data_IF_519872285069
#
_entry.id   IF_519872285069
#
_cell.length_a   1.000
_cell.length_b   1.000
_cell.length_c   1.000
_cell.angle_alpha   90.00
_cell.angle_beta   90.00
_cell.angle_gamma   90.00
#
_symmetry.space_group_name_H-M   'P 1'
#
loop_
_entity.id
_entity.type
_entity.pdbx_description
1 polymer ?
#
# COMPACT_ATOMS: atom_id res chain seq x y z
N UNK A 1 14.43 38.13 -1.38
CA UNK A 1 14.56 36.66 -1.63
C UNK A 1 13.98 35.70 -0.61
N UNK A 2 12.04 36.15 -0.42
CA UNK A 2 11.74 35.19 0.62
C UNK A 2 12.01 33.73 0.24
N UNK A 3 12.73 32.61 1.35
CA UNK A 3 12.50 31.29 1.28
C UNK A 3 11.48 30.89 1.91
N UNK A 4 10.73 30.42 0.78
CA UNK A 4 9.42 29.70 0.85
C UNK A 4 10.20 28.14 1.28
N UNK A 5 10.42 28.09 2.05
CA UNK A 5 10.46 26.75 2.38
C UNK A 5 9.10 25.65 2.65
N UNK A 6 8.76 25.12 1.67
CA UNK A 6 7.44 24.48 1.31
C UNK A 6 7.82 23.07 2.75
N UNK A 7 6.97 23.01 3.40
CA UNK A 7 7.24 22.02 4.89
C UNK A 7 7.01 20.79 3.99
N UNK A 8 8.03 20.06 4.30
CA UNK A 8 8.65 18.61 4.21
C UNK A 8 7.12 17.58 4.41
N UNK A 9 6.69 16.98 3.39
CA UNK A 9 5.58 16.20 3.56
C UNK A 9 6.01 15.04 4.40
N UNK A 10 4.83 14.29 5.06
CA UNK A 10 5.38 13.18 6.02
C UNK A 10 6.18 12.33 5.10
N UNK A 11 7.50 11.30 5.24
CA UNK A 11 7.97 10.60 5.14
C UNK A 11 7.70 8.69 5.00
N UNK A 12 6.81 8.47 4.39
CA UNK A 12 6.58 6.81 4.58
C UNK A 12 7.31 5.92 4.31
N UNK A 13 7.80 4.81 4.48
CA UNK A 13 7.87 3.67 4.29
C UNK A 13 7.36 2.41 3.68
N UNK A 14 7.60 2.13 2.60
CA UNK A 14 6.66 0.76 2.28
C UNK A 14 8.07 -0.31 2.24
N UNK A 15 7.50 -1.35 3.04
CA UNK A 15 8.26 -2.89 3.18
C UNK A 15 7.04 -4.00 2.17
N UNK A 16 7.85 -4.15 0.73
CA UNK A 16 7.13 -4.82 -0.40
C UNK A 16 7.21 -5.83 -0.78
N UNK A 17 6.47 -6.54 -1.76
CA UNK A 17 7.21 -7.36 -3.13
C UNK A 17 6.60 -6.14 -3.99
N UNK A 18 7.57 -5.92 -5.12
CA UNK A 18 7.63 -5.09 -6.47
C UNK A 18 6.90 -5.91 -7.58
N UNK A 19 5.60 -5.21 -7.94
CA UNK A 19 5.10 -5.88 -9.13
C UNK A 19 4.94 -5.62 -10.56
N UNK A 20 5.71 -5.79 -11.34
CA UNK A 20 6.15 -5.06 -12.53
C UNK A 20 5.12 -4.57 -13.20
N UNK A 21 3.78 -5.09 -13.11
CA UNK A 21 2.33 -4.09 -13.47
C UNK A 21 2.25 -3.06 -13.00
N UNK A 22 2.98 -2.78 -12.17
CA UNK A 22 2.49 -1.75 -10.80
C UNK A 22 1.25 -1.61 -10.84
N UNK A 23 0.42 -2.81 -10.52
CA UNK A 23 -0.86 -2.20 -9.87
C UNK A 23 -0.95 -2.92 -8.49
N UNK A 24 0.13 -3.15 -7.80
CA UNK A 24 0.17 -3.83 -7.14
C UNK A 24 1.02 -3.76 -6.02
N UNK A 25 1.65 -4.03 -4.76
CA UNK A 25 2.89 -3.80 -4.01
C UNK A 25 3.35 -2.35 -3.20
N UNK A 26 4.90 -2.61 -3.47
CA UNK A 26 5.70 -0.97 -3.71
C UNK A 26 5.03 -0.15 -5.17
N UNK A 27 4.60 -0.56 -6.00
CA UNK A 27 4.72 0.65 -6.85
C UNK A 27 3.00 1.10 -6.75
N UNK A 28 2.15 0.46 -6.04
CA UNK A 28 0.75 0.73 -5.61
C UNK A 28 0.79 1.76 -4.36
N UNK A 29 2.05 1.28 -3.10
CA UNK A 29 2.05 1.90 -1.85
C UNK A 29 2.32 3.85 -2.53
N UNK A 30 3.44 3.63 -3.22
CA UNK A 30 4.22 5.22 -3.56
C UNK A 30 2.93 5.63 -4.18
N UNK A 31 2.20 5.24 -5.57
CA UNK A 31 1.47 6.25 -5.85
C UNK A 31 0.45 6.60 -5.44
N UNK A 32 -0.22 5.44 -4.29
CA UNK A 32 -1.23 6.37 -2.86
C UNK A 32 -0.58 6.72 -1.86
N UNK A 33 0.65 7.10 -1.59
CA UNK A 33 1.57 7.87 -0.77
C UNK A 33 1.47 9.43 -1.44
N UNK A 34 1.54 9.03 -2.75
CA UNK A 34 2.03 10.35 -3.25
C UNK A 34 0.61 11.17 -3.70
N UNK A 35 -0.47 10.40 -4.13
CA UNK A 35 -1.52 11.00 -4.16
C UNK A 35 -2.10 11.47 -3.02
N UNK A 36 -1.45 10.97 -1.75
CA UNK A 36 -1.99 11.56 -0.43
C UNK A 36 -0.89 12.10 0.16
N UNK A 37 -0.44 13.53 -0.73
CA UNK A 37 0.54 14.31 -0.46
C UNK A 37 1.64 13.76 0.23
N UNK A 38 1.79 12.63 0.50
CA UNK A 38 3.31 11.78 1.53
C UNK A 38 4.27 11.79 0.26
N UNK A 39 5.72 11.52 1.32
CA UNK A 39 6.99 11.12 0.26
C UNK A 39 6.70 9.79 0.25
N UNK A 40 6.83 8.96 -0.50
CA UNK A 40 7.08 7.33 0.25
C UNK A 40 8.17 6.47 -0.50
N UNK A 41 9.47 6.23 0.60
CA UNK A 41 10.71 5.57 0.39
C UNK A 41 9.86 3.73 0.51
N UNK A 42 10.56 3.03 0.02
CA UNK A 42 10.56 1.45 -0.29
C UNK A 42 12.07 0.66 0.11
N UNK A 43 11.36 -0.46 0.69
CA UNK A 43 12.48 -1.36 0.65
C UNK A 43 11.83 -2.98 0.32
N UNK A 44 12.78 -3.52 -0.92
CA UNK A 44 12.12 -4.29 -1.90
C UNK A 44 12.29 -6.05 -0.64
N UNK A 45 11.14 -6.66 -0.62
CA UNK A 45 11.24 -7.89 0.12
C UNK A 45 10.96 -8.76 -0.81
N UNK A 46 10.72 -8.84 -1.64
CA UNK A 46 10.50 -9.60 -3.07
C UNK A 46 10.38 -8.94 -4.34
N UNK A 47 11.10 -10.14 -6.13
CA UNK A 47 10.37 -9.39 -6.58
C UNK A 47 9.28 -9.92 -7.60
N UNK A 48 8.79 -9.90 -8.35
CA UNK A 48 7.56 -11.04 -9.06
C UNK A 48 7.87 -11.13 -10.12
N UNK A 49 7.61 -11.95 -11.10
CA UNK A 49 7.60 -12.47 -12.48
C UNK A 49 5.84 -12.52 -12.55
N UNK A 50 5.17 -10.80 -12.99
CA UNK A 50 3.93 -11.41 -12.72
C UNK A 50 3.53 -10.15 -14.02
N UNK A 51 2.12 -10.09 -14.39
CA UNK A 51 1.36 -9.34 -15.27
C UNK A 51 -0.14 -9.08 -14.95
N UNK A 52 -0.81 -8.95 -15.46
CA UNK A 52 -2.05 -8.60 -15.25
C UNK A 52 -3.41 -9.80 -15.13
N UNK A 53 -2.25 -11.03 -15.24
CA UNK A 53 -3.07 -12.28 -15.28
C UNK A 53 -2.84 -13.33 -14.63
N UNK A 54 -1.69 -12.13 -13.57
CA UNK A 54 -1.33 -13.24 -12.41
C UNK A 54 0.43 -13.10 -12.21
N UNK A 55 0.96 -13.99 -10.98
CA UNK A 55 1.94 -14.15 -10.53
C UNK A 55 2.67 -15.36 -11.14
N UNK A 56 3.60 -15.40 -11.87
CA UNK A 56 4.20 -16.61 -11.87
C UNK A 56 5.46 -17.07 -11.39
N UNK A 57 6.26 -16.66 -11.04
CA UNK A 57 7.14 -17.23 -9.76
C UNK A 57 7.31 -15.42 -8.92
N UNK A 58 8.22 -15.70 -7.90
CA UNK A 58 8.50 -14.95 -6.47
C UNK A 58 10.02 -15.28 -6.70
N UNK A 59 11.05 -13.70 -6.33
CA UNK A 59 12.43 -13.95 -5.76
C UNK A 59 12.27 -13.28 -5.10
N UNK A 60 12.09 -13.92 -3.66
CA UNK A 60 12.71 -13.14 -2.45
C UNK A 60 13.98 -12.59 -2.29
N UNK A 61 14.21 -11.71 -1.79
CA UNK A 61 15.19 -10.48 -1.92
C UNK A 61 16.18 -11.13 -0.11
N UNK A 62 17.23 -11.12 -0.51
CA UNK A 62 18.20 -12.22 0.16
C UNK A 62 18.09 -10.93 1.89
N UNK A 63 17.52 -12.07 2.82
CA UNK A 63 17.43 -10.73 4.85
C UNK A 63 18.48 -9.76 4.52
N UNK A 64 19.56 -10.35 4.46
CA UNK A 64 20.86 -9.02 4.70
C UNK A 64 20.55 -8.12 3.93
N UNK A 65 20.46 -8.37 2.77
CA UNK A 65 19.73 -7.31 1.42
C UNK A 65 19.03 -6.15 2.22
N UNK A 66 17.75 -7.05 2.70
CA UNK A 66 16.63 -6.34 3.09
C UNK A 66 17.05 -5.64 4.26
N UNK A 67 17.67 -6.26 4.87
CA UNK A 67 18.32 -5.52 6.66
C UNK A 67 19.32 -3.90 5.90
N UNK A 68 20.03 -4.25 5.02
CA UNK A 68 21.11 -3.32 4.67
C UNK A 68 20.36 -2.02 4.04
N UNK A 69 19.25 -2.67 3.43
CA UNK A 69 17.87 -1.20 2.55
C UNK A 69 17.57 -0.59 3.73
N UNK A 70 16.66 -1.22 4.85
CA UNK A 70 16.40 -0.21 5.67
C UNK A 70 17.31 -0.01 6.97
N UNK A 71 18.28 0.12 7.24
CA UNK A 71 18.91 0.58 7.80
C UNK A 71 19.78 1.73 7.29
N UNK A 72 19.55 1.16 5.73
CA UNK A 72 20.56 2.97 5.28
C UNK A 72 19.27 4.38 5.22
N UNK A 73 18.31 3.51 5.19
CA UNK A 73 17.06 4.78 4.69
C UNK A 73 16.57 5.02 6.52
N UNK A 74 17.09 4.60 7.66
CA UNK A 74 16.70 4.29 8.53
C UNK A 74 18.04 5.55 9.32
N UNK A 75 18.79 5.75 8.59
CA UNK A 75 20.12 6.34 9.33
C UNK A 75 19.97 7.48 8.62
N UNK A 76 19.16 7.71 7.70
CA UNK A 76 18.96 9.06 6.65
C UNK A 76 17.92 9.81 6.40
N UNK A 77 16.72 8.94 6.43
CA UNK A 77 15.59 9.52 6.13
C UNK A 77 14.46 9.51 7.76
N UNK A 78 14.18 10.80 7.92
CA UNK A 78 12.78 10.30 8.89
C UNK A 78 11.59 10.03 8.48
N UNK A 79 11.29 8.90 8.90
CA UNK A 79 10.49 8.04 8.68
C UNK A 79 9.31 8.01 9.51
N UNK A 80 8.09 8.62 9.29
CA UNK A 80 6.86 8.67 10.56
C UNK A 80 6.24 7.59 10.37
N UNK A 81 5.96 6.95 9.31
CA UNK A 81 4.66 5.91 9.25
C UNK A 81 5.30 4.43 8.45
N UNK A 82 5.05 3.21 8.88
CA UNK A 82 5.42 2.08 7.96
C UNK A 82 4.25 1.32 7.40
N UNK A 83 4.27 1.13 5.92
CA UNK A 83 3.33 0.15 5.91
C UNK A 83 4.04 -0.92 5.44
N UNK A 84 3.71 -2.44 5.16
CA UNK A 84 3.94 -3.54 5.42
C UNK A 84 3.27 -4.32 4.80
N UNK A 85 3.45 -5.21 3.44
CA UNK A 85 2.91 -5.89 2.74
C UNK A 85 3.43 -7.31 2.67
N UNK A 86 3.61 -7.62 1.11
CA UNK A 86 4.03 -9.21 1.00
C UNK A 86 6.12 -9.19 1.43
N UNK A 87 5.96 -10.17 2.19
CA UNK A 87 7.47 -10.03 2.66
C UNK A 87 8.34 -11.55 1.88
N UNK A 88 7.46 -12.38 1.37
CA UNK A 88 8.20 -13.68 0.74
C UNK A 88 8.71 -15.04 1.76
N UNK A 89 9.28 -14.55 2.98
CA UNK A 89 9.36 -15.69 3.71
C UNK A 89 9.72 -15.13 5.32
N UNK A 90 9.51 -16.13 6.73
CA UNK A 90 10.29 -16.06 7.42
C UNK A 90 11.01 -15.23 8.00
N UNK A 91 12.31 -15.10 7.02
CA UNK A 91 13.40 -14.53 7.27
C UNK A 91 13.26 -13.18 6.79
N UNK A 92 12.68 -12.51 5.70
CA UNK A 92 12.58 -11.15 5.70
C UNK A 92 11.63 -10.68 7.15
N UNK A 93 10.32 -11.41 7.46
CA UNK A 93 9.42 -10.71 8.32
C UNK A 93 9.81 -10.64 9.44
N UNK A 94 11.26 -11.41 9.96
CA UNK A 94 12.01 -11.54 11.29
C UNK A 94 12.84 -10.01 10.98
N UNK A 95 13.63 -9.73 9.98
CA UNK A 95 14.28 -8.72 9.78
C UNK A 95 13.02 -7.30 10.02
N UNK A 96 12.23 -7.13 9.55
CA UNK A 96 11.05 -6.17 9.75
C UNK A 96 10.51 -5.48 11.19
N UNK A 97 10.61 -7.32 12.08
CA UNK A 97 10.07 -7.18 13.32
C UNK A 97 11.19 -6.45 13.75
N UNK A 98 12.02 -6.91 13.73
CA UNK A 98 13.70 -6.57 14.65
C UNK A 98 13.65 -5.02 13.81
N UNK A 99 13.74 -4.20 12.73
CA UNK A 99 13.51 -3.12 12.28
C UNK A 99 12.71 -2.32 12.67
N UNK A 100 11.11 -2.79 13.01
CA UNK A 100 10.62 -1.70 13.54
C UNK A 100 10.72 -1.79 15.11
N UNK A 101 11.31 -3.01 16.36
CA UNK A 101 11.73 -2.42 17.63
C UNK A 101 12.54 -1.67 17.75
N UNK A 102 13.83 -1.23 16.66
CA UNK A 102 14.72 -0.21 16.62
C UNK A 102 14.06 1.20 16.47
N UNK A 103 12.59 1.33 15.70
CA UNK A 103 12.39 2.15 14.81
C UNK A 103 11.72 3.80 15.71
N UNK A 104 10.79 3.05 16.44
CA UNK A 104 10.23 3.44 17.40
C UNK A 104 9.13 4.97 16.50
N UNK A 105 8.50 3.96 15.34
CA UNK A 105 7.39 4.43 14.39
C UNK A 105 6.37 4.99 15.12
N UNK A 106 5.67 6.16 14.69
CA UNK A 106 4.36 6.43 15.31
C UNK A 106 3.02 5.51 14.49
N UNK A 107 3.28 5.16 13.36
CA UNK A 107 2.53 4.44 12.78
C UNK A 107 3.10 3.10 11.87
N UNK A 108 2.47 2.19 11.91
CA UNK A 108 2.84 0.88 11.47
C UNK A 108 1.45 -0.17 11.19
N UNK A 109 1.18 -0.09 9.53
CA UNK A 109 -0.09 -0.42 8.87
C UNK A 109 0.41 -1.59 8.48
N UNK A 110 0.23 -2.81 8.74
CA UNK A 110 0.45 -4.07 8.23
C UNK A 110 -0.89 -4.80 7.53
N UNK A 111 -0.60 -5.15 5.93
CA UNK A 111 -1.39 -5.73 5.06
C UNK A 111 -0.79 -7.29 4.92
N UNK A 112 -1.87 -8.38 5.67
CA UNK A 112 -1.02 -9.84 5.75
C UNK A 112 -0.92 -10.43 4.84
N UNK A 113 -0.29 -9.86 3.46
CA UNK A 113 -0.28 -10.25 1.93
C UNK A 113 0.24 -12.08 2.27
N UNK A 114 -0.97 -13.20 2.45
CA UNK A 114 -0.02 -14.14 2.43
C UNK A 114 0.20 -15.03 0.78
N UNK A 115 -1.37 -14.77 0.34
CA UNK A 115 -1.51 -14.75 -1.24
C UNK A 115 -1.41 -13.98 -2.13
N UNK A 116 -1.45 -14.49 -3.11
CA UNK A 116 -1.39 -13.33 -4.49
C UNK A 116 -3.54 -13.56 -5.23
N UNK A 117 -3.79 -12.35 -4.81
CA UNK A 117 -4.89 -12.42 -5.37
C UNK A 117 -5.89 -12.75 -6.56
N UNK A 118 -4.77 -12.56 -7.64
CA UNK A 118 -4.89 -12.88 -9.10
C UNK A 118 -4.03 -14.29 -9.34
N UNK A 119 -4.52 -15.18 -9.60
CA UNK A 119 -3.50 -16.55 -9.45
C UNK A 119 -4.04 -17.96 -8.26
N UNK A 120 -4.01 -17.05 -6.98
CA UNK A 120 -3.27 -17.90 -6.12
C UNK A 120 -2.30 -18.14 -5.16
N UNK A 121 -1.14 -17.54 -6.04
CA UNK A 121 0.23 -18.31 -5.68
C UNK A 121 0.87 -17.71 -4.41
N UNK A 122 1.31 -18.55 -3.49
CA UNK A 122 1.68 -18.49 -2.23
C UNK A 122 2.74 -17.40 -2.36
N UNK A 123 2.91 -16.25 -1.21
CA UNK A 123 3.77 -15.05 -1.50
C UNK A 123 3.91 -14.98 -0.26
N UNK A 124 4.05 -16.09 0.83
CA UNK A 124 4.52 -15.86 1.92
C UNK A 124 4.69 -17.57 2.47
N UNK A 125 5.77 -18.35 3.05
CA UNK A 125 6.21 -19.43 3.07
C UNK A 125 5.10 -19.54 4.30
N UNK A 126 4.82 -21.36 4.91
CA UNK A 126 4.21 -21.11 5.94
C UNK A 126 4.75 -21.17 7.41
N UNK A 127 6.09 -20.87 7.29
CA UNK A 127 6.61 -20.79 8.56
C UNK A 127 6.79 -18.75 8.45
N UNK A 128 6.76 -18.16 8.06
CA UNK A 128 6.56 -16.36 7.63
C UNK A 128 4.89 -16.35 7.89
N UNK A 129 4.00 -16.89 7.72
CA UNK A 129 2.62 -16.69 8.26
C UNK A 129 2.37 -16.83 9.46
N UNK A 130 3.01 -18.29 10.22
CA UNK A 130 3.48 -18.47 11.72
C UNK A 130 4.28 -17.16 12.17
N UNK A 131 5.00 -16.22 11.60
CA UNK A 131 5.95 -15.81 12.30
C UNK A 131 5.26 -14.46 12.43
N UNK A 132 4.28 -14.06 11.02
CA UNK A 132 3.67 -13.05 11.29
C UNK A 132 2.55 -13.26 12.17
N UNK A 133 1.90 -14.36 12.32
CA UNK A 133 0.56 -14.42 13.25
C UNK A 133 1.28 -14.41 14.69
N UNK A 134 2.09 -14.40 15.53
CA UNK A 134 2.83 -14.78 16.74
C UNK A 134 3.75 -13.46 16.74
N UNK A 135 4.32 -13.03 16.02
CA UNK A 135 5.29 -11.66 15.90
C UNK A 135 5.35 -10.45 15.82
N UNK A 136 4.85 -10.29 14.17
CA UNK A 136 4.66 -9.27 13.73
C UNK A 136 2.94 -8.03 13.78
N UNK A 137 1.68 -9.15 14.38
CA UNK A 137 0.82 -8.48 14.64
C UNK A 137 1.17 -7.84 15.80
N UNK A 138 1.58 -7.81 16.62
CA UNK A 138 2.12 -6.80 18.27
C UNK A 138 2.53 -6.14 18.27
N UNK A 139 3.63 -5.92 16.41
CA UNK A 139 4.02 -4.67 16.44
C UNK A 139 3.75 -4.13 15.33
N UNK A 140 1.98 -3.90 14.92
CA UNK A 140 0.95 -3.48 14.19
C UNK A 140 0.31 -2.47 15.08
N UNK A 141 0.30 -0.91 14.58
CA UNK A 141 -1.27 -0.50 15.04
C UNK A 141 -2.34 -0.67 14.27
N UNK A 142 -2.25 -1.20 13.12
CA UNK A 142 -3.21 -1.43 12.18
C UNK A 142 -2.96 -2.50 11.01
N UNK A 143 -3.98 -3.86 11.29
CA UNK A 143 -3.86 -5.00 10.22
C UNK A 143 -4.77 -4.91 9.46
N UNK A 144 -5.21 -5.17 8.01
CA UNK A 144 -5.67 -4.91 7.19
C UNK A 144 -6.05 -6.72 6.23
N UNK A 145 -6.22 -7.20 7.17
CA UNK A 145 -6.62 -8.80 6.36
C UNK A 145 -8.25 -8.47 5.78
N UNK A 146 -8.16 -9.33 4.40
CA UNK A 146 -9.16 -9.99 3.68
C UNK A 146 -9.73 -11.13 4.48
N UNK A 147 -11.15 -11.74 3.89
CA UNK A 147 -11.59 -12.77 5.02
C UNK A 147 -10.90 -14.13 4.93
N UNK A 148 -10.11 -14.53 3.85
CA UNK A 148 -9.40 -15.45 3.81
C UNK A 148 -8.36 -15.37 4.45
N UNK A 149 -7.54 -14.23 4.51
CA UNK A 149 -6.48 -13.87 5.70
C UNK A 149 -7.09 -13.91 6.74
N UNK A 150 -8.31 -13.38 6.97
CA UNK A 150 -8.56 -13.40 8.31
C UNK A 150 -9.09 -14.79 9.24
N UNK A 151 -9.80 -15.42 8.09
CA UNK A 151 -9.84 -16.71 8.82
C UNK A 151 -8.31 -17.96 8.97
N UNK A 152 -7.56 -17.59 7.76
CA UNK A 152 -6.17 -18.25 8.31
C UNK A 152 -5.48 -17.88 9.39
N UNK A 153 -5.74 -16.69 9.72
CA UNK A 153 -5.00 -16.43 11.35
C UNK A 153 -5.15 -16.28 12.27
N UNK A 154 -6.48 -16.64 11.94
CA UNK A 154 -8.09 -16.84 13.07
C UNK A 154 -8.46 -18.35 13.62
N UNK A 155 -8.43 -18.72 12.31
CA UNK A 155 -8.79 -20.11 12.83
C UNK A 155 -10.89 -19.88 12.93
N UNK A 156 -11.55 -19.04 12.32
CA UNK A 156 -12.65 -18.82 12.23
C UNK A 156 -13.44 -18.97 10.84
N UNK A 157 -14.48 -19.34 10.58
CA UNK A 157 -15.06 -19.30 9.17
C UNK A 157 -15.91 -18.18 8.99
N UNK A 158 -15.26 -17.21 8.19
CA UNK A 158 -16.67 -16.06 7.74
C UNK A 158 -16.87 -15.76 6.63
N UNK A 159 -18.61 -16.17 7.51
CA UNK A 159 -19.53 -16.21 6.55
C UNK A 159 -20.68 -14.79 6.34
N UNK A 160 -20.51 -14.46 7.66
CA UNK A 160 -21.72 -13.12 8.12
C UNK A 160 -20.38 -12.32 8.74
N UNK A 161 -21.32 -10.96 9.14
CA UNK A 161 -20.62 -9.98 9.68
C UNK A 161 -20.25 -9.95 11.26
N UNK A 162 -21.15 -10.91 11.85
CA UNK A 162 -20.86 -11.61 13.39
C UNK A 162 -19.66 -12.42 13.39
N UNK A 163 -18.91 -13.28 12.45
CA UNK A 163 -17.68 -13.73 12.17
C UNK A 163 -16.58 -12.71 11.91
N UNK A 164 -16.82 -11.79 10.83
CA UNK A 164 -15.74 -10.87 10.62
C UNK A 164 -15.69 -10.10 11.99
N UNK A 165 -16.45 -9.78 13.40
CA UNK A 165 -16.26 -9.31 13.94
C UNK A 165 -15.24 -10.17 15.07
N UNK A 166 -15.85 -11.15 15.08
CA UNK A 166 -15.06 -12.44 16.12
C UNK A 166 -14.00 -12.44 15.52
N UNK A 167 -13.38 -12.40 14.53
CA UNK A 167 -12.42 -12.32 13.69
C UNK A 167 -11.37 -11.49 14.26
N UNK A 168 -11.64 -10.41 14.03
CA UNK A 168 -11.09 -8.76 14.63
C UNK A 168 -10.92 -8.73 15.80
N UNK A 169 -11.93 -8.93 16.97
CA UNK A 169 -11.49 -9.20 18.29
C UNK A 169 -10.24 -9.85 18.35
N UNK A 170 -10.31 -11.59 18.02
CA UNK A 170 -9.80 -12.49 18.03
C UNK A 170 -7.74 -11.72 17.57
N UNK A 171 -7.78 -11.35 16.82
CA UNK A 171 -6.48 -10.75 16.34
C UNK A 171 -6.31 -9.90 17.17
N UNK A 172 -7.04 -8.61 17.50
CA UNK A 172 -6.49 -8.04 18.36
C UNK A 172 -6.25 -8.60 20.20
N UNK A 173 -6.84 -9.55 20.24
CA UNK A 173 -6.00 -10.64 21.67
C UNK A 173 -4.82 -11.08 21.21
N UNK A 174 -4.83 -11.39 19.74
CA UNK A 174 -3.05 -11.83 19.37
C UNK A 174 -2.54 -10.63 19.84
N UNK A 175 -2.62 -9.58 20.09
CA UNK A 175 -1.28 -8.24 20.22
C UNK A 175 -1.82 -7.07 19.07
N UNK A 176 -2.69 -7.01 18.31
CA UNK A 176 -3.01 -5.92 16.99
C UNK A 176 -3.70 -4.91 18.17
N UNK A 177 -3.28 -3.55 17.55
CA UNK A 177 -3.97 -3.13 18.30
C UNK A 177 -5.54 -2.55 17.16
N UNK A 178 -5.51 -2.52 15.89
CA UNK A 178 -6.56 -2.48 15.61
C UNK A 178 -6.57 -3.09 14.40
N UNK A 179 -7.98 -3.95 14.18
CA UNK A 179 -7.60 -5.03 12.78
C UNK A 179 -9.03 -4.16 11.94
N UNK A 180 -8.84 -4.35 10.99
CA UNK A 180 -9.97 -3.92 9.67
C UNK A 180 -9.95 -4.99 8.83
N UNK A 181 -10.84 -5.82 8.72
CA UNK A 181 -11.51 -7.21 8.23
C UNK A 181 -12.04 -6.50 6.90
N UNK A 182 -11.52 -6.98 5.91
CA UNK A 182 -11.93 -6.47 4.64
C UNK A 182 -12.79 -7.49 3.88
N UNK A 183 -14.19 -7.20 3.78
CA UNK A 183 -15.42 -7.62 3.43
C UNK A 183 -15.70 -7.44 1.30
N UNK A 184 -14.94 -6.93 0.63
CA UNK A 184 -15.68 -6.66 -0.41
C UNK A 184 -15.51 -7.80 -1.63
N UNK A 185 -15.36 -9.25 -0.91
CA UNK A 185 -15.94 -10.52 -1.65
C UNK A 185 -17.47 -10.76 -1.30
N UNK A 186 -18.07 -10.10 -0.17
CA UNK A 186 -18.94 -10.40 0.10
C UNK A 186 -19.91 -9.95 -1.06
N UNK A 187 -21.04 -9.81 -0.52
CA UNK A 187 -22.44 -9.37 -1.59
C UNK A 187 -22.26 -7.51 -0.99
N UNK A 188 -22.15 -7.20 0.57
CA UNK A 188 -22.19 -6.09 0.29
C UNK A 188 -20.83 -5.95 0.58
N UNK A 189 -19.87 -4.63 -0.23
CA UNK A 189 -18.65 -4.36 0.54
C UNK A 189 -18.80 -3.63 1.77
N UNK A 190 -19.15 -4.71 2.67
CA UNK A 190 -18.92 -3.97 4.28
C UNK A 190 -17.32 -4.68 4.65
N UNK A 191 -16.77 -3.52 5.35
CA UNK A 191 -15.46 -3.87 6.15
C UNK A 191 -15.85 -3.91 7.62
N UNK A 192 -15.51 -4.22 8.46
CA UNK A 192 -15.16 -4.18 10.03
C UNK A 192 -14.15 -3.99 10.66
N UNK A 193 -14.43 -2.44 11.44
CA UNK A 193 -12.99 -2.21 12.40
C UNK A 193 -13.16 -2.33 13.82
N UNK A 194 -12.40 -2.74 14.11
CA UNK A 194 -12.29 -3.00 15.62
C UNK A 194 -11.20 -2.82 16.52
N UNK A 195 -11.30 -1.68 17.07
CA UNK A 195 -9.76 -0.89 17.15
C UNK A 195 -9.43 -0.93 18.63
N UNK A 196 -10.10 -1.92 19.81
CA UNK A 196 -9.83 -2.66 20.66
C UNK A 196 -10.56 -2.11 21.42
N UNK A 197 -11.63 -1.16 21.62
CA UNK A 197 -12.65 -0.86 22.16
C UNK A 197 -14.31 -0.91 21.55
N UNK A 198 -13.99 -0.61 20.31
CA UNK A 198 -15.40 -0.20 19.44
C UNK A 198 -15.50 -0.80 18.30
N UNK A 199 -16.58 -1.77 17.59
CA UNK A 199 -16.68 -1.90 16.39
C UNK A 199 -17.28 -0.83 15.15
N UNK A 200 -16.80 -0.58 14.70
CA UNK A 200 -17.44 0.16 13.40
C UNK A 200 -17.42 -0.79 11.99
N UNK A 201 -18.67 -0.63 11.59
CA UNK A 201 -19.20 -1.49 10.34
C UNK A 201 -18.91 -0.38 8.98
N UNK A 202 -17.98 -0.50 8.08
CA UNK A 202 -18.26 0.46 7.20
C UNK A 202 -18.83 0.01 5.95
N UNK A 203 -20.17 0.06 5.53
CA UNK A 203 -20.40 0.17 4.17
C UNK A 203 -20.39 1.07 3.05
N UNK A 204 -20.32 0.37 1.97
CA UNK A 204 -20.14 1.12 0.98
C UNK A 204 -20.88 0.31 -0.18
N UNK A 205 -21.40 1.24 -1.60
CA UNK A 205 -22.04 0.63 -2.39
C UNK A 205 -20.48 -0.50 -3.16
N UNK A 206 -20.66 -1.52 -3.67
CA UNK A 206 -20.29 -2.39 -4.74
C UNK A 206 -19.67 -1.97 -6.05
N UNK A 207 -18.76 -1.33 -6.26
CA UNK A 207 -18.12 -0.67 -7.61
C UNK A 207 -18.41 -1.93 -8.73
N UNK A 208 -18.73 -1.64 -9.52
CA UNK A 208 -19.03 -3.17 -10.46
C UNK A 208 -17.98 -2.39 -11.60
N UNK A 209 -16.56 -3.45 -11.35
CA UNK A 209 -15.28 -2.87 -11.59
C UNK A 209 -14.21 -4.35 -11.94
N UNK A 210 -13.37 -4.59 -13.28
CA UNK A 210 -13.24 -5.69 -13.16
C UNK A 210 -11.71 -5.09 -13.03
N UNK A 211 -11.24 -4.03 -12.67
CA UNK A 211 -9.91 -3.25 -12.48
C UNK A 211 -9.71 -3.06 -10.92
N UNK A 212 -9.47 -4.18 -10.35
CA UNK A 212 -9.40 -3.82 -8.98
C UNK A 212 -8.27 -4.58 -8.16
N UNK A 213 -7.57 -4.77 -9.10
CA UNK A 213 -5.54 -4.83 -8.85
C UNK A 213 -4.86 -4.35 -7.79
N UNK A 214 -4.36 -5.03 -6.89
CA UNK A 214 -3.99 -3.89 -5.51
C UNK A 214 -4.97 -3.05 -4.75
N UNK A 215 -6.31 -3.02 -5.11
CA UNK A 215 -6.81 -2.48 -4.15
C UNK A 215 -6.41 -2.87 -2.37
N UNK A 216 -5.93 -3.94 -2.13
CA UNK A 216 -6.08 -4.21 -0.40
C UNK A 216 -4.18 -3.48 -0.12
N UNK A 217 -3.17 -3.46 -0.78
CA UNK A 217 -2.18 -2.78 -0.75
C UNK A 217 -2.88 -1.10 -0.91
N UNK A 218 -3.50 -0.54 -1.97
CA UNK A 218 -3.79 0.95 -1.87
C UNK A 218 -4.50 1.28 -0.77
N UNK A 219 -5.48 0.55 -0.09
CA UNK A 219 -6.06 0.02 1.12
C UNK A 219 -5.31 0.46 2.08
N UNK A 220 -4.46 -0.46 2.58
CA UNK A 220 -3.49 0.11 3.52
C UNK A 220 -2.39 1.20 3.40
N UNK A 221 -2.24 1.18 2.65
CA UNK A 221 -1.45 2.51 2.23
C UNK A 221 -2.35 3.77 2.40
N UNK A 222 -3.27 3.97 1.59
CA UNK A 222 -4.14 5.17 2.14
C UNK A 222 -4.07 5.51 3.61
N UNK A 223 -4.70 4.29 4.28
CA UNK A 223 -4.84 3.97 5.83
C UNK A 223 -3.44 4.83 6.33
N UNK A 224 -2.28 4.37 5.97
CA UNK A 224 -0.49 4.83 6.33
C UNK A 224 -0.63 6.35 6.31
N UNK A 225 -0.94 7.00 4.80
CA UNK A 225 -0.69 7.93 4.79
C UNK A 225 -1.66 9.38 5.51
N UNK A 226 -3.07 8.31 5.27
CA UNK A 226 -4.33 9.31 6.87
C UNK A 226 -3.78 9.37 8.29
N UNK A 227 -3.18 7.99 9.01
CA UNK A 227 -2.52 8.08 9.75
C UNK A 227 -1.16 9.58 10.16
N UNK A 228 -0.60 9.43 9.12
CA UNK A 228 0.81 10.23 8.65
C UNK A 228 0.39 11.41 8.90
N UNK A 229 -0.61 11.92 8.15
CA UNK A 229 -1.24 13.21 8.15
C UNK A 229 -2.07 13.70 9.49
N UNK A 230 -2.30 13.04 10.79
CA UNK A 230 -2.47 12.97 11.69
C UNK A 230 -3.78 12.83 11.82
N UNK A 231 -4.64 12.07 11.39
CA UNK A 231 -6.05 11.58 11.24
C UNK A 231 -6.26 10.57 11.96
N UNK A 232 -7.33 10.79 13.30
CA UNK A 232 -7.79 9.33 14.26
C UNK A 232 -7.97 8.41 12.92
N UNK A 233 -8.05 7.43 13.70
CA UNK A 233 -8.17 5.81 13.00
C UNK A 233 -9.18 5.70 12.39
N UNK A 234 -10.39 5.96 12.89
CA UNK A 234 -12.04 5.58 12.38
C UNK A 234 -11.75 6.65 10.95
N UNK A 235 -11.28 7.86 11.01
CA UNK A 235 -11.27 8.65 9.81
C UNK A 235 -10.58 8.34 8.93
N UNK A 236 -9.27 7.93 9.39
CA UNK A 236 -8.34 7.43 8.52
C UNK A 236 -8.41 6.28 7.77
N UNK A 237 -9.37 5.10 7.95
CA UNK A 237 -10.34 4.21 7.85
C UNK A 237 -11.29 4.15 6.99
N UNK A 238 -12.36 4.93 7.00
CA UNK A 238 -13.49 5.71 6.47
C UNK A 238 -12.65 6.39 4.91
N UNK A 239 -11.92 7.56 5.17
CA UNK A 239 -11.04 8.38 4.09
C UNK A 239 -10.48 7.45 3.27
N UNK A 240 -10.12 6.35 3.63
CA UNK A 240 -8.95 5.26 2.69
C UNK A 240 -9.83 4.54 1.88
N UNK A 241 -11.30 4.35 3.14
CA UNK A 241 -12.06 3.49 1.90
C UNK A 241 -12.49 4.07 0.94
N UNK A 242 -12.94 5.29 1.31
CA UNK A 242 -13.45 6.07 0.37
C UNK A 242 -12.81 6.79 -1.46
N UNK A 243 -11.73 6.14 -0.83
CA UNK A 243 -10.58 6.97 -1.48
C UNK A 243 -10.65 5.72 -2.84
N UNK A 244 -10.69 4.27 -1.80
CA UNK A 244 -9.90 3.21 -3.12
C UNK A 244 -11.45 2.86 -3.50
N UNK A 245 -12.82 3.04 -2.84
CA UNK A 245 -13.69 2.74 -3.59
C UNK A 245 -13.54 3.76 -4.90
N UNK A 246 -13.54 4.84 -4.86
CA UNK A 246 -13.37 5.89 -6.10
C UNK A 246 -12.04 5.43 -7.16
N UNK A 247 -10.91 5.12 -6.62
CA UNK A 247 -10.09 4.94 -7.59
C UNK A 247 -10.72 3.58 -8.47
N UNK A 248 -10.65 2.63 -7.53
CA UNK A 248 -11.36 1.81 -8.33
C UNK A 248 -12.57 1.77 -9.67
N UNK A 249 -13.45 2.45 -9.54
CA UNK A 249 -14.53 3.32 -9.92
C UNK A 249 -13.68 4.03 -11.30
N UNK A 250 -12.61 4.46 -11.00
CA UNK A 250 -11.90 5.06 -12.44
C UNK A 250 -10.81 4.20 -13.01
N UNK A 251 -10.46 2.70 -12.54
CA UNK A 251 -9.49 2.47 -12.29
C UNK A 251 -9.92 1.80 -14.19
N UNK A 252 -8.64 1.35 -14.46
CA UNK A 252 -8.36 1.22 -16.61
C UNK A 252 -7.90 0.17 -16.49
N UNK A 253 -8.36 -0.78 -17.78
CA UNK A 253 -7.43 -2.10 -18.41
C UNK A 253 -6.37 -1.60 -18.61
N UNK A 254 -5.19 -2.48 -18.99
CA UNK A 254 -3.74 -2.39 -18.79
C UNK A 254 -3.26 -3.83 -20.00
N UNK A 255 -4.19 -4.47 -19.66
CA UNK A 255 -4.08 -5.88 -20.28
C UNK A 255 -4.96 -7.16 -20.63
N UNK A 256 -4.96 -8.52 -20.27
CA UNK A 256 -5.96 -9.29 -20.53
C UNK A 256 -6.53 -9.92 -18.88
N UNK A 257 -5.76 -9.44 -17.99
CA UNK A 257 -6.14 -9.29 -16.65
C UNK A 257 -6.85 -8.33 -16.00
N UNK A 258 -7.47 -8.58 -14.25
CA UNK A 258 -7.68 -7.43 -13.92
C UNK A 258 -6.39 -6.01 -13.92
N UNK A 259 -7.37 -4.83 -14.33
CA UNK A 259 -6.13 -3.80 -14.65
C UNK A 259 -6.49 -2.76 -12.83
N UNK A 260 -5.26 -2.05 -12.70
CA UNK A 260 -5.06 -1.22 -11.59
C UNK A 260 -6.25 0.02 -11.45
N UNK A 261 -6.28 0.47 -10.22
CA UNK A 261 -7.04 1.74 -9.90
C UNK A 261 -6.25 2.29 -10.47
N UNK A 262 -7.47 3.45 -10.40
CA UNK A 262 -6.43 4.78 -10.82
C UNK A 262 -6.57 5.83 -9.90
N UNK A 263 -5.23 4.89 -9.11
CA UNK A 263 -4.37 6.21 -8.09
C UNK A 263 -4.61 7.80 -8.19
N UNK A 264 -4.48 8.38 -9.22
CA UNK A 264 -4.65 10.16 -9.39
C UNK A 264 -5.33 10.30 -9.99
N UNK A 265 -6.87 9.81 -9.57
CA UNK A 265 -8.34 10.20 -10.08
C UNK A 265 -8.41 11.97 -10.06
N UNK A 266 -7.87 12.04 -8.97
CA UNK A 266 -8.09 13.52 -8.15
C UNK A 266 -7.75 14.61 -9.11
N UNK A 267 -6.20 14.31 -9.72
CA UNK A 267 -5.43 15.00 -10.52
C UNK A 267 -5.77 15.09 -12.06
N UNK A 268 -6.25 14.03 -12.07
CA UNK A 268 -6.61 14.24 -13.91
C UNK A 268 -7.42 15.33 -14.33
N UNK A 269 -7.67 16.41 -13.46
CA UNK A 269 -8.74 17.37 -13.97
C UNK A 269 -8.15 18.70 -13.56
N UNK A 270 -6.98 19.11 -13.26
CA UNK A 270 -6.37 20.26 -12.93
C UNK A 270 -5.53 20.72 -14.42
N UNK A 271 -5.67 22.05 -14.62
CA UNK A 271 -4.96 22.66 -16.05
C UNK A 271 -3.79 22.80 -15.86
N UNK A 272 -3.35 22.69 -16.42
CA UNK A 272 -1.58 23.22 -16.81
C UNK A 272 -1.56 24.71 -15.65
N UNK A 273 -0.26 24.82 -15.26
CA UNK A 273 0.46 25.34 -14.28
C UNK A 273 0.47 26.72 -15.12
N UNK A 274 -0.06 27.88 -14.94
CA UNK A 274 -0.26 29.14 -15.46
C UNK A 274 1.10 29.67 -15.59
N UNK A 275 1.37 29.74 -16.81
CA UNK A 275 2.76 30.50 -17.10
C UNK A 275 3.76 29.64 -17.76
N UNK A 276 3.60 28.79 -17.87
CA UNK A 276 4.06 27.73 -19.06
C UNK A 276 3.61 27.80 -20.97
N UNK A 277 4.71 28.61 -21.37
CA UNK A 277 4.18 29.01 -22.59
C UNK A 277 5.41 28.25 -24.25
N UNK A 278 5.57 28.44 -24.89
CA UNK A 278 6.44 28.24 -25.58
C UNK A 278 6.82 29.37 -26.05
N UNK A 279 8.58 29.52 -25.94
CA UNK A 279 9.14 30.38 -26.42
C UNK A 279 9.19 30.46 -27.97
N UNK A 280 8.84 31.25 -28.48
CA UNK A 280 9.33 30.72 -29.89
C UNK A 280 10.66 30.98 -30.18
N UNK A 281 11.11 29.95 -30.82
CA UNK A 281 12.58 29.82 -31.60
C UNK A 281 12.40 31.38 -32.63
N UNK A 282 13.10 32.38 -32.10
CA UNK A 282 13.48 33.55 -32.91
C UNK A 282 14.59 32.64 -33.69
N UNK A 283 14.55 32.90 -34.93
CA UNK A 283 15.68 32.44 -36.44
C UNK A 283 16.85 32.01 -35.88
N UNK A 284 17.39 31.21 -36.11
CA UNK A 284 19.08 30.82 -36.47
C UNK A 284 18.82 31.38 -37.94
N UNK A 285 19.30 32.34 -37.91
CA UNK A 285 19.63 33.23 -39.80
C UNK A 285 20.55 32.07 -39.85
N UNK A 286 20.93 30.85 -41.17
CA UNK A 286 22.07 30.81 -41.47
C UNK A 286 23.29 31.65 -41.43
N UNK A 287 24.92 31.65 -41.24
CA UNK A 287 25.43 32.23 -41.36
C UNK A 287 25.35 32.60 -42.93
N UNK A 288 25.61 33.98 -43.26
CA UNK A 288 25.39 33.76 -44.60
C UNK A 288 27.31 33.52 -45.64
N UNK A 289 26.77 32.49 -46.30
CA UNK A 289 28.11 32.20 -47.39
C UNK A 289 29.13 33.66 -48.10
N UNK A 290 30.06 33.31 -47.55
CA UNK A 290 30.92 34.36 -47.88
C UNK A 290 31.28 33.98 -49.62
N UNK A 291 31.10 35.41 -49.84
CA UNK A 291 31.32 35.76 -51.35
C UNK A 291 32.33 35.21 -52.22
N UNK A 292 32.78 34.50 -52.96
CA UNK A 292 33.96 34.36 -53.32
C UNK A 292 34.20 34.95 -54.65
N UNK A 293 34.94 35.94 -54.52
CA UNK A 293 35.79 36.52 -55.71
C UNK A 293 36.98 35.84 -56.10
#
# INVERSE_FOLDING_TARGET
LSNHHNPTPPILLTIAGFDPSCGAGIAADLKTFAAHNCYGVAAVAALTVQSAQGVESTHVTPAATLRAELDALAADVPIVAVKIGMLGNKANAAVVAEFLDRGGFAHVVLDPVVKATAGGADLLDAAGVKFLADELLKRANVVTPNIAEAELLTGIEIKDLAAMEAAAKKLVERGARAVVVKGGHMEKAIDVLFDGAEVLTLGGERVKSENTHGSGCTFASAITAQLASGRPLHEAVLLAKAYVTKAIEKGFAIGKGPGPLDHFYRIHHEPPPRGVHEVPQHGMHPPAEPALR
#
